data_IF_514243323568
#
_entry.id   IF_514243323568
#
_cell.length_a   1.000
_cell.length_b   1.000
_cell.length_c   1.000
_cell.angle_alpha   90.00
_cell.angle_beta   90.00
_cell.angle_gamma   90.00
#
_symmetry.space_group_name_H-M   'P 1'
#
loop_
_entity.id
_entity.type
_entity.pdbx_description
1 polymer ?
#
# COMPACT_ATOMS: atom_id res chain seq x y z
N UNK A 1 -12.97 -16.86 -8.93
CA UNK A 1 -12.01 -16.21 -9.07
C UNK A 1 -10.60 -17.39 -9.74
N UNK A 2 -10.16 -17.21 -11.03
CA UNK A 2 -9.83 -18.61 -11.34
C UNK A 2 -7.97 -18.40 -11.16
N UNK A 3 -7.55 -19.77 -11.77
CA UNK A 3 -5.79 -19.42 -11.38
C UNK A 3 -5.43 -18.53 -12.60
N UNK A 4 -6.10 -18.37 -13.69
CA UNK A 4 -5.67 -17.62 -14.85
C UNK A 4 -5.38 -16.31 -14.37
N UNK A 5 -6.38 -15.29 -13.72
CA UNK A 5 -6.91 -13.78 -13.14
C UNK A 5 -6.16 -13.65 -12.05
N UNK A 6 -5.65 -14.47 -11.33
CA UNK A 6 -4.59 -13.97 -10.57
C UNK A 6 -3.67 -14.47 -10.52
N UNK A 7 -2.73 -15.00 -11.92
CA UNK A 7 -1.25 -14.67 -12.68
C UNK A 7 -1.09 -13.47 -13.26
N UNK A 8 -2.23 -13.18 -14.20
CA UNK A 8 -1.77 -12.01 -15.05
C UNK A 8 -1.44 -10.54 -14.51
N UNK A 9 -1.89 -10.37 -12.91
CA UNK A 9 -0.72 -8.88 -12.75
C UNK A 9 0.83 -9.13 -13.19
N UNK A 10 1.18 -8.23 -13.60
CA UNK A 10 2.75 -7.97 -13.38
C UNK A 10 2.76 -7.44 -12.49
N UNK A 11 4.51 -7.62 -12.54
CA UNK A 11 5.08 -6.63 -11.58
C UNK A 11 5.69 -5.01 -12.20
N UNK A 12 5.75 -4.12 -10.97
CA UNK A 12 6.23 -3.02 -11.62
C UNK A 12 7.47 -3.20 -12.23
N UNK A 13 7.87 -2.95 -13.28
CA UNK A 13 9.09 -3.38 -14.44
C UNK A 13 9.48 -1.56 -15.07
N UNK A 14 10.32 -1.36 -14.44
CA UNK A 14 11.05 0.03 -15.09
C UNK A 14 13.20 -0.55 -14.80
N UNK A 15 14.10 0.85 -15.64
CA UNK A 15 15.14 0.56 -15.33
C UNK A 15 15.47 1.43 -14.22
N UNK A 16 14.93 2.87 -13.71
CA UNK A 16 14.74 3.77 -12.97
C UNK A 16 13.98 3.73 -11.89
N UNK A 17 14.08 4.09 -10.75
CA UNK A 17 13.20 4.04 -8.97
C UNK A 17 13.85 4.95 -8.80
N UNK A 18 12.82 5.78 -8.32
CA UNK A 18 12.91 7.00 -7.35
C UNK A 18 13.91 6.10 -6.15
N UNK A 19 14.75 6.49 -5.14
CA UNK A 19 15.09 5.56 -3.83
C UNK A 19 14.40 5.67 -2.57
N UNK A 20 13.63 6.63 -2.95
CA UNK A 20 12.32 7.25 -1.85
C UNK A 20 11.05 6.37 -1.94
N UNK A 21 10.36 7.24 -3.12
CA UNK A 21 8.86 6.52 -3.67
C UNK A 21 8.91 5.86 -4.92
N UNK A 22 10.01 4.93 -4.49
CA UNK A 22 9.76 3.47 -5.74
C UNK A 22 9.01 4.33 -7.18
N UNK A 23 8.70 5.73 -7.37
CA UNK A 23 8.20 6.38 -8.73
C UNK A 23 8.89 5.35 -10.05
N UNK A 24 8.08 4.84 -10.70
CA UNK A 24 9.06 4.57 -11.94
C UNK A 24 9.53 5.57 -13.07
N UNK A 25 10.52 5.86 -14.03
CA UNK A 25 10.85 7.09 -14.98
C UNK A 25 11.16 6.01 -16.24
N UNK A 26 10.90 6.30 -17.14
CA UNK A 26 11.66 5.91 -18.40
C UNK A 26 12.88 6.08 -18.57
N UNK A 27 13.85 7.21 -18.18
CA UNK A 27 15.63 7.57 -18.39
C UNK A 27 16.00 7.95 -16.86
N UNK A 28 16.60 8.21 -16.57
CA UNK A 28 17.51 8.68 -15.76
C UNK A 28 17.30 10.41 -15.39
N UNK A 29 16.74 11.34 -16.05
CA UNK A 29 16.12 12.37 -16.18
C UNK A 29 14.53 12.99 -15.69
N UNK A 30 14.57 12.54 -14.35
CA UNK A 30 14.59 13.48 -13.93
C UNK A 30 14.83 13.11 -11.93
N UNK A 31 15.96 12.30 -11.70
CA UNK A 31 16.56 11.49 -10.94
C UNK A 31 17.95 12.51 -10.23
N UNK A 32 18.12 12.94 -8.90
CA UNK A 32 19.23 13.56 -8.44
C UNK A 32 20.07 12.48 -8.76
N UNK A 33 21.90 12.59 -8.00
CA UNK A 33 22.72 12.20 -8.20
C UNK A 33 22.70 10.90 -7.20
N UNK A 34 21.59 11.06 -5.79
CA UNK A 34 21.31 10.16 -5.07
C UNK A 34 20.49 9.59 -6.13
N UNK A 35 19.49 9.39 -6.93
CA UNK A 35 18.09 8.83 -7.57
C UNK A 35 17.43 9.43 -6.86
N UNK A 36 17.11 10.38 -6.36
CA UNK A 36 15.74 10.88 -5.88
C UNK A 36 14.86 11.72 -7.34
N UNK A 37 13.52 11.51 -6.90
CA UNK A 37 12.87 12.10 -8.12
C UNK A 37 12.32 13.50 -6.98
N UNK A 38 12.24 14.66 -7.90
CA UNK A 38 11.43 16.14 -7.81
C UNK A 38 10.71 16.16 -6.72
N UNK A 39 9.55 15.58 -6.25
CA UNK A 39 8.91 15.24 -5.44
C UNK A 39 9.32 14.68 -4.15
N UNK A 40 10.15 14.01 -3.69
CA UNK A 40 11.14 13.02 -2.73
C UNK A 40 12.00 14.70 -2.39
N UNK A 41 12.67 15.40 -3.25
CA UNK A 41 13.50 16.54 -3.27
C UNK A 41 12.97 17.65 -2.29
N UNK A 42 11.40 18.01 -3.05
CA UNK A 42 10.99 19.04 -2.11
C UNK A 42 9.76 18.65 -1.14
N UNK A 43 10.19 17.97 -0.49
CA UNK A 43 9.64 17.26 1.14
C UNK A 43 8.20 16.27 0.96
N UNK A 44 7.99 15.64 0.23
CA UNK A 44 7.73 14.41 0.16
C UNK A 44 8.37 13.47 1.42
N UNK A 45 7.88 13.83 2.73
CA UNK A 45 8.82 13.16 3.81
C UNK A 45 7.81 12.55 4.69
N UNK A 46 8.59 11.55 5.36
CA UNK A 46 7.75 10.54 6.97
C UNK A 46 7.59 9.43 6.15
N UNK A 47 8.54 8.42 5.18
CA UNK A 47 8.81 7.67 5.20
C UNK A 47 10.20 7.30 4.35
N UNK A 48 10.83 6.07 4.81
CA UNK A 48 12.13 5.97 4.05
C UNK A 48 11.74 4.74 2.69
N UNK A 49 11.49 4.22 2.20
CA UNK A 49 10.90 4.24 0.96
C UNK A 49 9.13 3.17 0.60
N UNK A 50 9.02 3.75 -0.63
CA UNK A 50 7.37 2.72 -0.62
C UNK A 50 7.56 1.60 -1.37
N UNK A 51 7.00 0.84 -1.28
CA UNK A 51 7.15 -0.37 -2.04
C UNK A 51 5.41 -1.35 -2.66
N UNK A 52 5.69 -1.63 -4.29
CA UNK A 52 4.21 -1.61 -4.46
C UNK A 52 4.52 -2.39 -5.52
N UNK A 53 3.98 -3.97 -5.65
CA UNK A 53 3.65 -4.69 -6.92
C UNK A 53 3.47 -4.38 -7.87
N UNK A 54 2.86 -3.49 -8.53
CA UNK A 54 2.71 -3.13 -9.96
C UNK A 54 1.91 -2.00 -10.24
N UNK A 55 1.65 -1.28 -11.50
CA UNK A 55 0.76 -0.09 -11.87
C UNK A 55 -0.61 -0.43 -11.36
N UNK A 56 -1.62 0.71 -11.23
CA UNK A 56 -2.62 0.21 -10.90
C UNK A 56 -4.17 0.33 -11.93
N UNK A 57 -3.45 -0.85 -12.88
CA UNK A 57 -4.39 -0.99 -13.93
C UNK A 57 -4.50 -2.27 -14.22
N UNK A 58 -5.15 -2.45 -15.43
CA UNK A 58 -5.99 -3.95 -15.63
C UNK A 58 -6.35 -4.84 -14.96
N UNK A 59 -5.49 -6.20 -14.61
CA UNK A 59 -6.33 -7.01 -13.94
C UNK A 59 -6.15 -6.93 -12.60
N UNK A 60 -4.74 -5.82 -11.96
CA UNK A 60 -4.20 -5.39 -10.71
C UNK A 60 -5.85 -4.72 -10.08
N UNK A 61 -5.61 -3.52 -10.98
CA UNK A 61 -6.82 -2.81 -10.17
C UNK A 61 -8.34 -3.53 -10.22
N UNK A 62 -8.46 -4.15 -11.29
CA UNK A 62 -9.83 -4.79 -10.93
C UNK A 62 -10.17 -5.89 -9.85
N UNK A 63 -9.11 -6.71 -9.74
CA UNK A 63 -8.70 -7.60 -8.22
C UNK A 63 -9.00 -6.62 -6.59
N UNK A 64 -7.93 -5.16 -7.15
CA UNK A 64 -8.09 -4.65 -5.94
C UNK A 64 -9.19 -3.98 -5.73
N UNK A 65 -10.49 -3.81 -7.14
CA UNK A 65 -11.67 -3.61 -6.66
C UNK A 65 -12.73 -4.64 -6.40
N UNK A 66 -12.99 -5.80 -6.99
CA UNK A 66 -13.43 -6.49 -6.18
C UNK A 66 -13.08 -6.89 -4.52
N UNK A 67 -11.73 -6.94 -3.75
CA UNK A 67 -11.48 -7.04 -2.79
C UNK A 67 -11.77 -5.58 -1.62
N UNK A 68 -11.54 -4.53 -2.38
CA UNK A 68 -11.98 -3.25 -1.44
C UNK A 68 -13.78 -2.87 -1.62
N UNK A 69 -14.29 -3.14 -2.89
CA UNK A 69 -15.55 -3.02 -2.99
C UNK A 69 -16.71 -3.96 -2.86
N UNK A 70 -16.57 -4.82 -4.03
CA UNK A 70 -16.89 -6.62 -4.02
C UNK A 70 -16.64 -7.41 -2.24
N UNK A 71 -16.16 -6.78 -1.63
CA UNK A 71 -16.25 -8.00 -0.34
C UNK A 71 -15.69 -9.12 -0.77
N UNK A 72 -14.92 -9.77 -1.81
CA UNK A 72 -14.78 -10.97 -1.84
C UNK A 72 -12.80 -10.97 -0.90
N UNK A 73 -13.26 -11.56 0.40
CA UNK A 73 -12.03 -11.80 1.26
C UNK A 73 -10.96 -12.70 0.77
N UNK A 74 -11.18 -13.48 0.02
CA UNK A 74 -10.14 -15.00 -0.41
C UNK A 74 -9.13 -14.06 -1.56
N UNK A 75 -9.27 -12.81 -1.83
CA UNK A 75 -8.30 -11.98 -2.40
C UNK A 75 -7.58 -11.71 -1.16
N UNK A 76 -7.30 -11.75 -0.04
CA UNK A 76 -6.70 -11.00 0.60
C UNK A 76 -5.10 -12.12 0.48
N UNK A 77 -5.06 -13.20 0.69
CA UNK A 77 -3.61 -14.10 0.04
C UNK A 77 -3.12 -13.56 -0.69
N UNK A 78 -4.19 -13.86 -2.60
CA UNK A 78 -3.39 -14.05 -3.50
C UNK A 78 -2.69 -12.38 -3.61
N UNK A 79 -3.38 -11.14 -2.97
CA UNK A 79 -2.74 -9.96 -3.20
C UNK A 79 -1.54 -9.45 -2.23
N UNK A 80 -1.69 -10.03 -0.86
CA UNK A 80 -0.72 -10.75 -0.08
C UNK A 80 0.04 -10.77 -0.39
N UNK A 81 0.63 -11.65 -1.19
CA UNK A 81 1.37 -12.60 -1.84
C UNK A 81 2.22 -11.42 -3.02
N UNK A 82 1.39 -11.01 -3.49
CA UNK A 82 1.97 -9.94 -4.34
C UNK A 82 2.65 -9.02 -3.80
N UNK A 83 2.35 -8.40 -2.51
CA UNK A 83 2.72 -7.62 -1.61
C UNK A 83 4.48 -8.29 -0.93
N UNK A 84 4.27 -9.17 -0.70
CA UNK A 84 5.03 -9.61 -0.32
C UNK A 84 6.56 -9.87 -1.37
N UNK A 85 5.70 -10.27 -2.53
CA UNK A 85 7.14 -10.44 -3.72
C UNK A 85 7.69 -8.94 -4.52
N UNK A 86 7.06 -7.80 -3.59
CA UNK A 86 7.44 -6.56 -3.89
C UNK A 86 8.12 -5.95 -2.77
N UNK A 87 8.54 -6.48 -1.26
CA UNK A 87 8.86 -5.98 -0.39
C UNK A 87 10.50 -6.78 -0.68
N UNK A 88 11.56 -5.53 -0.37
CA UNK A 88 12.99 -5.89 -0.47
C UNK A 88 13.35 -6.95 0.35
N UNK A 89 14.11 -8.20 -0.19
CA UNK A 89 14.58 -9.03 0.60
C UNK A 89 15.63 -8.97 1.48
N UNK A 90 16.63 -7.65 1.37
CA UNK A 90 18.11 -7.38 1.78
C UNK A 90 17.77 -6.54 3.16
N UNK A 91 16.45 -5.88 3.39
CA UNK A 91 16.18 -5.42 4.48
C UNK A 91 15.40 -6.11 5.33
N UNK A 92 15.38 -5.74 6.84
CA UNK A 92 14.96 -6.50 8.24
C UNK A 92 14.11 -5.50 8.62
N UNK A 93 12.55 -6.09 8.69
CA UNK A 93 11.60 -5.01 9.17
C UNK A 93 11.28 -5.57 10.66
N UNK A 94 11.08 -4.96 11.73
CA UNK A 94 10.62 -5.30 12.97
C UNK A 94 9.32 -5.71 13.05
N UNK A 95 8.65 -5.26 12.42
CA UNK A 95 6.83 -4.96 12.55
C UNK A 95 6.50 -4.63 11.37
N UNK A 96 4.98 -5.34 10.96
CA UNK A 96 3.89 -4.84 10.08
C UNK A 96 2.94 -4.39 10.80
N UNK A 97 2.80 -3.09 10.78
CA UNK A 97 0.93 -2.38 11.23
C UNK A 97 -0.19 -2.27 10.35
N UNK A 98 -1.40 -2.79 10.17
CA UNK A 98 -2.13 -2.41 9.40
C UNK A 98 -2.22 -0.99 9.68
N UNK A 99 -3.06 -0.38 8.61
CA UNK A 99 -3.51 1.05 8.82
C UNK A 99 -4.82 0.64 8.75
N UNK A 100 -5.81 1.27 9.71
CA UNK A 100 -6.69 1.21 10.67
C UNK A 100 -7.97 1.87 9.89
N UNK A 101 -8.94 0.75 9.57
CA UNK A 101 -10.41 1.52 9.00
C UNK A 101 -10.68 2.45 10.17
N UNK A 102 -11.96 3.49 9.88
CA UNK A 102 -12.73 4.03 10.65
C UNK A 102 -13.83 2.84 10.92
N UNK A 103 -14.18 2.85 11.98
CA UNK A 103 -15.22 1.70 11.99
C UNK A 103 -16.88 1.72 11.72
N UNK A 104 -17.06 2.92 11.15
CA UNK A 104 -18.42 2.98 10.22
C UNK A 104 -17.64 2.52 8.85
N UNK A 105 -17.14 2.11 8.21
CA UNK A 105 -16.28 1.36 7.26
C UNK A 105 -16.23 -0.21 7.28
N UNK A 106 -15.37 -0.28 8.48
CA UNK A 106 -15.26 -1.61 9.18
C UNK A 106 -16.58 -2.66 8.80
N UNK A 107 -17.93 -1.78 9.57
CA UNK A 107 -19.19 -2.50 9.12
C UNK A 107 -19.48 -2.19 8.07
N UNK A 108 -19.40 -1.41 6.93
CA UNK A 108 -19.72 -1.22 5.79
C UNK A 108 -19.08 -2.86 4.39
N UNK A 109 -18.00 -2.73 5.12
CA UNK A 109 -16.90 -3.71 4.53
C UNK A 109 -16.92 -5.12 5.22
N UNK A 110 -17.48 -5.30 6.24
CA UNK A 110 -17.18 -6.63 6.59
C UNK A 110 -15.70 -6.50 7.51
N UNK A 111 -14.97 -6.51 6.84
CA UNK A 111 -13.73 -6.82 7.50
C UNK A 111 -12.24 -5.91 7.23
N UNK A 112 -11.53 -5.33 7.34
CA UNK A 112 -10.45 -4.45 7.45
C UNK A 112 -9.21 -5.36 6.14
N UNK A 113 -9.90 -4.55 5.15
CA UNK A 113 -8.28 -5.01 4.32
C UNK A 113 -6.92 -5.28 4.43
N UNK A 114 -6.63 -3.95 5.37
CA UNK A 114 -5.15 -3.91 5.23
C UNK A 114 -4.82 -4.79 6.68
N UNK A 115 -5.15 -5.49 7.44
CA UNK A 115 -5.63 -6.35 7.90
C UNK A 115 -5.06 -7.74 7.48
N UNK A 116 -5.88 -7.89 6.89
CA UNK A 116 -6.09 -9.17 5.96
C UNK A 116 -4.48 -9.42 5.25
N UNK A 117 -4.16 -8.34 4.43
CA UNK A 117 -3.00 -8.25 3.62
C UNK A 117 -1.82 -8.23 4.90
N UNK A 118 -1.22 -6.95 6.23
CA UNK A 118 -0.59 -7.64 6.56
C UNK A 118 -0.57 -8.63 7.49
N UNK A 119 -1.72 -9.88 7.78
CA UNK A 119 -1.49 -11.40 8.23
C UNK A 119 -1.08 -11.97 6.95
N UNK A 120 -1.46 -11.46 5.81
CA UNK A 120 -0.19 -12.52 4.60
C UNK A 120 1.16 -12.12 4.68
N UNK A 121 1.71 -10.69 5.30
CA UNK A 121 2.83 -10.44 5.27
C UNK A 121 3.66 -11.63 5.78
N UNK A 122 3.12 -11.01 7.31
CA UNK A 122 3.91 -11.60 8.41
C UNK A 122 3.87 -12.90 8.46
N UNK A 123 2.74 -13.67 7.94
CA UNK A 123 2.74 -15.19 7.53
C UNK A 123 3.82 -15.88 6.89
N UNK A 124 4.04 -15.05 5.84
CA UNK A 124 4.98 -15.35 4.29
C UNK A 124 6.56 -14.88 4.79
N UNK A 125 6.61 -13.79 5.80
CA UNK A 125 8.20 -13.41 6.00
C UNK A 125 8.53 -13.59 7.69
N UNK A 126 7.62 -14.27 8.57
CA UNK A 126 7.89 -14.17 9.68
C UNK A 126 7.79 -12.88 10.41
N UNK A 127 7.58 -11.66 10.28
CA UNK A 127 7.51 -10.03 11.00
C UNK A 127 6.58 -10.29 12.09
N UNK A 128 6.35 -9.73 12.72
CA UNK A 128 5.27 -9.77 13.90
C UNK A 128 4.57 -8.99 13.57
N UNK A 129 2.92 -8.46 13.35
CA UNK A 129 1.86 -8.12 12.89
C UNK A 129 1.42 -7.65 14.25
N UNK A 130 1.42 -6.57 14.74
CA UNK A 130 0.63 -5.58 15.34
C UNK A 130 -0.18 -4.43 14.79
N UNK A 131 -1.21 -4.18 15.67
CA UNK A 131 -2.12 -2.65 15.62
C UNK A 131 -1.57 -1.72 16.45
N UNK A 132 -0.46 -1.12 15.94
CA UNK A 132 -0.06 -0.04 16.84
C UNK A 132 -0.68 1.37 16.21
N UNK A 133 -1.50 1.51 15.16
CA UNK A 133 -1.90 2.54 15.12
C UNK A 133 -3.75 2.09 15.19
N UNK A 134 -4.30 3.78 15.76
CA UNK A 134 -5.55 3.33 16.12
C UNK A 134 -6.02 4.79 15.32
N UNK A 135 -7.31 4.51 14.75
CA UNK A 135 -7.72 5.88 14.09
C UNK A 135 -8.85 6.25 14.79
N UNK A 136 -8.00 7.91 15.28
CA UNK A 136 -8.84 8.93 16.25
C UNK A 136 -10.55 9.57 15.70
N UNK A 137 -10.60 10.19 14.32
CA UNK A 137 -11.63 10.88 13.59
C UNK A 137 -12.21 10.30 12.72
N UNK A 138 -13.29 10.27 12.02
CA UNK A 138 -14.04 9.88 10.97
C UNK A 138 -13.78 10.51 9.92
N UNK A 139 -13.72 10.71 8.76
CA UNK A 139 -12.69 11.33 7.54
C UNK A 139 -13.79 10.47 6.45
N UNK A 140 -13.97 11.46 5.20
CA UNK A 140 -14.36 11.57 4.00
C UNK A 140 -13.91 10.64 2.99
N UNK A 141 -14.25 9.68 2.54
CA UNK A 141 -13.90 8.60 1.30
C UNK A 141 -12.42 9.66 0.60
N UNK A 142 -11.95 8.92 0.97
CA UNK A 142 -10.31 9.41 0.18
C UNK A 142 -10.67 9.39 -1.70
N UNK A 143 -11.97 8.55 -2.43
CA UNK A 143 -11.74 8.14 -3.36
C UNK A 143 -13.09 9.72 -3.71
N UNK A 144 -12.62 9.95 -5.25
CA UNK A 144 -13.01 11.38 -5.10
C UNK A 144 -11.93 12.62 -5.02
N UNK A 145 -11.14 12.86 -3.80
CA UNK A 145 -10.28 13.94 -3.45
C UNK A 145 -9.23 14.30 -4.37
N UNK A 146 -8.93 15.02 -4.56
CA UNK A 146 -7.74 15.23 -4.74
C UNK A 146 -6.61 14.94 -3.96
N UNK A 147 -5.35 15.48 -4.43
CA UNK A 147 -4.13 14.70 -3.75
C UNK A 147 -4.03 16.13 -2.44
N UNK A 148 -4.52 17.13 -2.37
CA UNK A 148 -4.34 17.89 -1.37
C UNK A 148 -5.31 17.89 -0.57
N UNK A 149 -6.69 17.81 -1.53
CA UNK A 149 -7.74 17.14 -0.58
C UNK A 149 -7.13 15.62 0.40
N UNK A 150 -6.57 15.03 -0.20
CA UNK A 150 -6.48 13.72 0.74
C UNK A 150 -5.35 13.40 1.17
N UNK A 151 -4.38 14.41 1.64
CA UNK A 151 -3.67 15.11 2.74
C UNK A 151 -4.35 15.74 3.62
N UNK A 152 -4.92 16.40 3.44
CA UNK A 152 -5.60 17.34 4.35
C UNK A 152 -7.20 16.35 5.61
N UNK A 153 -7.59 15.61 4.28
CA UNK A 153 -8.31 14.48 5.25
C UNK A 153 -6.96 13.63 5.90
N UNK A 154 -5.99 13.00 6.22
CA UNK A 154 -5.81 12.51 6.84
C UNK A 154 -4.54 13.03 8.53
N UNK A 155 -4.50 14.43 8.02
CA UNK A 155 -4.07 14.92 8.87
C UNK A 155 -4.52 15.38 10.50
N UNK A 156 -3.59 15.10 11.57
CA UNK A 156 -4.05 14.29 12.96
C UNK A 156 -5.62 13.45 12.79
N UNK A 157 -5.29 12.32 11.91
CA UNK A 157 -6.30 11.40 12.28
C UNK A 157 -6.02 10.09 12.96
N UNK A 158 -5.06 10.23 12.46
CA UNK A 158 -4.17 8.66 13.51
C UNK A 158 -3.35 9.15 14.85
N UNK A 159 -3.30 8.30 15.31
CA UNK A 159 -2.54 8.65 16.67
C UNK A 159 -1.72 6.88 17.21
N UNK A 160 -0.73 6.55 17.40
CA UNK A 160 0.05 5.68 18.03
C UNK A 160 -0.69 4.84 18.92
N UNK A 161 -0.76 3.63 19.03
CA UNK A 161 -1.26 2.76 20.22
C UNK A 161 0.05 2.57 20.99
N UNK A 162 0.13 2.50 22.17
CA UNK A 162 1.37 2.28 23.03
C UNK A 162 1.51 0.65 23.01
#
# INVERSE_FOLDING_TARGET
MCRRCLKAPEPLSAEFFCTSCRTPFQNAFPLDAEGRCALCRNGLRGFDAAYCYGAYEGTLRELIHLYKYGKVRTLAKPLGNLLVSALPRDEAFDLVTPVPLHWRRQWQRGFNQSELLAQTIGRCTGIPVERTLRRVRSTATQAGLSNTGRRKNVTARFSGQP
#
